data_IF_809259376239
#
_entry.id   IF_809259376239
#
_cell.length_a   1.000
_cell.length_b   1.000
_cell.length_c   1.000
_cell.angle_alpha   90.00
_cell.angle_beta   90.00
_cell.angle_gamma   90.00
#
_symmetry.space_group_name_H-M   'P 1'
#
loop_
_entity.id
_entity.type
_entity.pdbx_description
1 polymer ?
#
# COMPACT_ATOMS: atom_id res chain seq x y z
N UNK A 1 -64.48 -4.70 68.47
CA UNK A 1 -63.34 -5.63 68.29
C UNK A 1 -63.97 -5.36 67.04
N UNK A 2 -62.91 -5.01 65.79
CA UNK A 2 -61.95 -4.62 65.54
C UNK A 2 -61.68 -4.25 64.29
N UNK A 3 -60.72 -3.06 63.89
CA UNK A 3 -60.84 -2.36 62.79
C UNK A 3 -59.19 -3.53 62.10
N UNK A 4 -59.70 -3.18 60.79
CA UNK A 4 -58.12 -3.59 59.90
C UNK A 4 -58.57 -2.74 58.37
N UNK A 5 -58.63 -1.63 57.84
CA UNK A 5 -57.31 -1.02 57.86
C UNK A 5 -56.46 -1.55 56.43
N UNK A 6 -56.97 -1.27 55.53
CA UNK A 6 -56.36 -1.84 54.15
C UNK A 6 -55.88 0.01 53.69
N UNK A 7 -54.60 0.34 53.70
CA UNK A 7 -54.10 1.61 53.64
C UNK A 7 -53.32 1.47 51.64
N UNK A 8 -54.12 1.93 51.04
CA UNK A 8 -53.77 2.52 50.04
C UNK A 8 -52.97 3.68 49.67
N UNK A 9 -51.70 3.41 49.68
CA UNK A 9 -50.89 4.06 49.40
C UNK A 9 -50.91 5.24 47.68
N UNK A 10 -51.79 6.02 47.71
CA UNK A 10 -51.52 6.92 46.57
C UNK A 10 -50.55 7.52 46.36
N UNK A 11 -49.68 7.08 45.35
CA UNK A 11 -48.22 7.94 45.15
C UNK A 11 -48.80 9.25 44.30
N UNK A 12 -48.74 10.45 44.57
CA UNK A 12 -49.37 11.77 44.12
C UNK A 12 -48.52 11.64 43.51
N UNK A 13 -48.58 11.20 42.10
CA UNK A 13 -48.24 11.89 40.89
C UNK A 13 -47.99 13.40 40.89
N UNK A 14 -47.04 13.85 40.92
CA UNK A 14 -46.67 15.40 41.19
C UNK A 14 -46.53 15.39 39.33
N UNK A 15 -47.91 15.72 38.69
CA UNK A 15 -48.26 16.12 37.53
C UNK A 15 -47.41 18.16 37.40
N UNK A 16 -45.96 17.89 37.35
CA UNK A 16 -45.33 19.22 36.98
C UNK A 16 -45.57 19.10 35.73
N UNK A 17 -46.57 20.55 35.67
CA UNK A 17 -46.80 20.95 34.14
C UNK A 17 -45.93 21.10 33.39
N UNK A 18 -45.68 20.64 32.02
CA UNK A 18 -45.10 20.61 31.23
C UNK A 18 -45.77 22.11 30.55
N UNK A 19 -45.13 23.26 31.11
CA UNK A 19 -45.91 24.37 30.55
C UNK A 19 -45.47 24.07 28.79
N UNK A 20 -46.63 24.12 28.37
CA UNK A 20 -46.05 24.36 26.44
C UNK A 20 -46.00 25.47 26.15
N UNK A 21 -45.06 26.14 26.46
CA UNK A 21 -44.59 27.19 25.53
C UNK A 21 -43.93 27.17 24.65
N UNK A 22 -44.92 27.59 23.91
CA UNK A 22 -44.79 27.72 21.91
C UNK A 22 -43.86 28.43 21.25
N UNK A 23 -43.46 29.75 22.43
CA UNK A 23 -41.93 30.27 22.14
C UNK A 23 -40.79 29.46 22.44
N UNK A 24 -40.64 28.35 23.30
CA UNK A 24 -39.57 27.53 23.77
C UNK A 24 -39.36 26.55 22.05
N UNK A 25 -40.42 26.02 21.47
CA UNK A 25 -39.95 25.51 20.01
C UNK A 25 -39.55 26.33 19.07
N UNK A 26 -40.06 27.46 18.73
CA UNK A 26 -39.64 28.51 17.71
C UNK A 26 -38.52 28.92 17.94
N UNK A 27 -38.01 28.85 19.28
CA UNK A 27 -36.24 29.17 20.05
C UNK A 27 -35.22 27.87 19.25
N UNK A 28 -36.09 27.01 19.84
CA UNK A 28 -35.62 25.81 20.09
C UNK A 28 -34.68 25.14 18.23
N UNK A 29 -36.27 25.59 17.25
CA UNK A 29 -36.16 25.25 15.65
C UNK A 29 -35.13 26.59 14.98
N UNK A 30 -34.85 27.70 16.03
CA UNK A 30 -33.99 28.73 15.09
C UNK A 30 -32.23 28.63 15.64
N UNK A 31 -32.38 27.85 16.99
CA UNK A 31 -31.18 27.38 17.83
C UNK A 31 -30.57 26.01 16.67
N UNK A 32 -31.54 24.91 16.38
CA UNK A 32 -31.22 23.95 15.23
C UNK A 32 -30.38 24.24 13.94
N UNK A 33 -31.45 25.58 13.45
CA UNK A 33 -30.91 26.04 12.25
C UNK A 33 -29.73 27.21 12.10
N UNK A 34 -29.36 27.69 13.40
CA UNK A 34 -28.14 28.10 13.58
C UNK A 34 -27.05 27.23 13.35
N UNK A 35 -27.17 26.38 14.66
CA UNK A 35 -26.26 24.59 14.51
C UNK A 35 -25.99 24.29 13.44
N UNK A 36 -26.73 24.26 12.94
CA UNK A 36 -26.21 23.91 11.32
C UNK A 36 -25.57 24.53 10.00
N UNK A 37 -26.29 26.06 10.58
CA UNK A 37 -24.94 26.84 9.80
C UNK A 37 -23.54 26.69 9.96
N UNK A 38 -23.56 27.00 11.37
CA UNK A 38 -22.47 26.69 12.31
C UNK A 38 -21.39 26.00 11.61
N UNK A 39 -22.21 24.36 11.99
CA UNK A 39 -21.56 23.18 11.62
C UNK A 39 -21.11 23.25 9.54
N UNK A 40 -22.06 23.20 8.83
CA UNK A 40 -21.86 23.42 7.66
C UNK A 40 -21.06 24.86 6.89
N UNK A 41 -20.79 26.11 7.41
CA UNK A 41 -19.48 26.89 7.55
C UNK A 41 -18.21 26.26 7.90
N UNK A 42 -17.73 25.23 9.58
CA UNK A 42 -16.67 24.69 9.90
C UNK A 42 -16.59 23.25 9.13
N UNK A 43 -17.57 22.55 8.26
CA UNK A 43 -17.16 21.55 7.47
C UNK A 43 -16.02 22.17 6.30
N UNK A 44 -17.01 23.14 5.22
CA UNK A 44 -16.32 23.86 4.65
C UNK A 44 -15.10 24.64 5.20
N UNK A 45 -14.81 24.93 5.83
CA UNK A 45 -13.36 25.52 6.49
C UNK A 45 -12.68 24.57 6.68
N UNK A 46 -12.55 23.40 7.30
CA UNK A 46 -12.01 22.14 7.45
C UNK A 46 -11.53 21.54 6.24
N UNK A 47 -12.41 21.20 5.16
CA UNK A 47 -12.18 20.50 3.58
C UNK A 47 -11.18 21.74 2.87
N UNK A 48 -11.27 23.19 3.17
CA UNK A 48 -10.71 23.89 2.60
C UNK A 48 -9.47 23.91 3.26
N UNK A 49 -8.97 24.13 4.51
CA UNK A 49 -7.74 23.38 5.33
C UNK A 49 -7.28 22.87 5.19
N UNK A 50 -7.98 21.01 4.94
CA UNK A 50 -7.68 20.19 4.28
C UNK A 50 -6.93 20.10 2.66
N UNK A 51 -7.41 21.13 2.25
CA UNK A 51 -7.05 21.35 0.43
C UNK A 51 -6.05 21.99 0.08
N UNK A 52 -5.79 22.95 1.15
CA UNK A 52 -4.72 24.17 1.15
C UNK A 52 -3.56 22.86 1.58
N UNK A 53 -3.52 22.35 2.98
CA UNK A 53 -2.56 21.86 3.24
C UNK A 53 -2.04 20.84 2.44
N UNK A 54 -2.86 20.21 1.53
CA UNK A 54 -2.28 19.05 0.30
C UNK A 54 -1.66 19.43 -0.94
N UNK A 55 -2.14 20.84 -1.06
CA UNK A 55 -1.19 21.59 -2.10
C UNK A 55 -0.04 22.23 -1.24
N UNK A 56 0.46 22.41 -0.19
CA UNK A 56 1.42 23.01 0.61
C UNK A 56 2.51 22.15 0.33
N UNK A 57 1.60 20.63 1.31
CA UNK A 57 2.97 19.61 0.89
C UNK A 57 3.52 19.26 -0.05
N UNK A 58 2.22 19.21 -1.45
CA UNK A 58 2.69 18.50 -3.05
C UNK A 58 3.53 19.79 -3.49
N UNK A 59 3.83 21.55 -3.32
CA UNK A 59 4.46 22.57 -3.61
C UNK A 59 6.27 22.10 -3.15
N UNK A 60 5.95 21.75 -1.72
CA UNK A 60 6.73 21.98 -0.69
C UNK A 60 8.26 20.45 -1.10
N UNK A 61 7.05 19.51 -1.32
CA UNK A 61 7.65 18.59 -2.03
C UNK A 61 8.28 18.21 -2.95
N UNK A 62 7.53 19.37 -4.09
CA UNK A 62 7.88 19.54 -5.33
C UNK A 62 9.31 20.05 -5.55
N UNK A 63 9.34 21.10 -4.56
CA UNK A 63 10.84 21.99 -4.61
C UNK A 63 11.73 21.15 -3.60
N UNK A 64 11.29 20.37 -2.71
CA UNK A 64 12.45 19.74 -2.10
C UNK A 64 12.98 18.57 -3.27
N UNK A 65 11.83 17.88 -4.53
CA UNK A 65 12.69 16.97 -5.28
C UNK A 65 13.27 17.84 -6.50
N UNK A 66 12.83 19.34 -7.03
CA UNK A 66 14.19 19.77 -7.26
C UNK A 66 15.35 20.30 -7.03
N UNK A 67 15.06 20.42 -5.83
CA UNK A 67 16.88 21.26 -4.59
C UNK A 67 17.39 19.60 -4.25
N UNK A 68 16.80 18.93 -4.40
CA UNK A 68 17.59 17.65 -4.11
C UNK A 68 17.41 16.05 -5.54
N UNK A 69 18.31 16.60 -6.54
CA UNK A 69 18.28 15.38 -7.23
C UNK A 69 18.76 13.90 -6.63
N UNK A 70 18.16 13.13 -7.40
CA UNK A 70 18.21 11.65 -7.28
C UNK A 70 19.54 11.85 -7.57
N UNK A 71 20.57 10.48 -6.89
CA UNK A 71 21.45 9.81 -7.48
C UNK A 71 21.63 8.47 -7.25
N UNK A 72 22.42 8.08 -7.79
CA UNK A 72 22.39 6.38 -7.69
C UNK A 72 23.21 5.80 -6.91
N UNK A 73 22.80 5.25 -5.88
CA UNK A 73 23.25 4.02 -5.36
C UNK A 73 23.62 2.88 -5.47
N UNK A 74 25.42 2.83 -5.44
CA UNK A 74 26.44 1.84 -5.57
C UNK A 74 26.77 0.86 -4.77
N UNK A 75 26.59 -0.72 -4.72
CA UNK A 75 27.42 -1.56 -3.66
C UNK A 75 25.87 -1.77 -2.44
N UNK A 76 25.25 -1.60 -2.85
CA UNK A 76 24.39 -2.03 -1.94
C UNK A 76 23.94 -3.29 -1.27
N UNK A 77 24.28 -4.00 -1.56
CA UNK A 77 24.82 -5.42 -1.37
C UNK A 77 25.96 -5.91 -0.96
N UNK A 78 27.41 -4.80 -0.62
CA UNK A 78 28.42 -5.03 -0.09
C UNK A 78 28.65 -5.23 1.49
N UNK A 79 27.37 -4.92 1.93
CA UNK A 79 27.29 -5.29 3.36
C UNK A 79 27.33 -6.68 3.93
N UNK A 80 26.88 -7.54 2.78
CA UNK A 80 26.66 -9.09 2.66
C UNK A 80 28.08 -9.55 2.11
N UNK A 81 28.64 -9.86 3.28
CA UNK A 81 30.28 -10.53 3.47
C UNK A 81 30.04 -12.32 4.24
N UNK A 82 28.76 -12.64 4.04
CA UNK A 82 29.20 -14.18 4.40
C UNK A 82 29.82 -14.87 3.05
N UNK A 83 30.10 -16.15 3.46
CA UNK A 83 30.45 -17.29 2.70
C UNK A 83 28.95 -17.71 1.64
N UNK A 84 29.27 -17.82 0.39
CA UNK A 84 28.36 -18.19 -0.37
C UNK A 84 26.81 -17.10 -0.66
N UNK A 85 27.14 -15.93 0.12
CA UNK A 85 25.79 -14.73 -0.31
C UNK A 85 26.32 -14.20 -1.52
N UNK A 86 27.12 -14.54 -2.32
CA UNK A 86 27.59 -13.70 -3.96
C UNK A 86 26.41 -13.73 -4.64
N UNK A 87 25.60 -14.45 -4.89
CA UNK A 87 24.31 -14.53 -5.69
C UNK A 87 23.68 -13.30 -5.44
N UNK A 88 23.06 -13.10 -3.75
CA UNK A 88 22.30 -12.16 -3.07
C UNK A 88 23.12 -10.71 -3.12
N UNK A 89 24.39 -10.92 -2.90
CA UNK A 89 24.94 -9.61 -3.07
C UNK A 89 24.71 -8.74 -4.96
N UNK A 90 25.22 -9.81 -5.72
CA UNK A 90 25.27 -9.00 -6.72
C UNK A 90 24.02 -8.90 -7.29
N UNK A 91 23.03 -9.57 -6.97
CA UNK A 91 21.32 -9.50 -7.00
C UNK A 91 21.16 -8.04 -6.30
N UNK A 92 21.23 -8.10 -5.08
CA UNK A 92 21.30 -6.40 -4.50
C UNK A 92 22.17 -5.16 -5.62
N UNK A 93 23.20 -5.83 -6.05
CA UNK A 93 23.61 -4.70 -6.92
C UNK A 93 22.86 -4.22 -8.17
N UNK A 94 22.50 -5.27 -8.66
CA UNK A 94 21.76 -5.02 -9.88
C UNK A 94 20.50 -4.37 -10.01
N UNK A 95 19.89 -4.22 -8.89
CA UNK A 95 18.93 -3.04 -8.70
C UNK A 95 19.47 -1.61 -8.52
N UNK A 96 18.91 -0.94 -9.84
CA UNK A 96 18.93 0.49 -10.09
C UNK A 96 18.18 1.32 -8.49
N UNK A 97 19.23 1.39 -7.44
CA UNK A 97 19.03 2.09 -6.21
C UNK A 97 19.24 3.53 -6.57
N UNK A 98 18.38 4.71 -5.88
CA UNK A 98 18.87 5.80 -6.09
C UNK A 98 18.44 6.28 -4.73
N UNK A 99 19.18 7.47 -4.46
CA UNK A 99 18.48 8.34 -3.32
C UNK A 99 18.47 10.07 -3.20
N UNK A 100 18.12 10.64 -2.63
CA UNK A 100 17.82 12.08 -2.77
C UNK A 100 18.62 12.84 -1.64
N UNK A 101 19.53 11.76 -0.38
CA UNK A 101 19.83 11.80 0.93
C UNK A 101 21.94 11.05 0.34
N UNK A 102 22.69 12.07 -0.26
CA UNK A 102 23.68 11.61 -0.41
C UNK A 102 24.27 11.42 0.67
N UNK A 103 25.50 9.83 1.08
CA UNK A 103 25.57 9.81 1.70
C UNK A 103 24.55 9.08 3.32
N UNK A 104 23.86 8.71 3.33
CA UNK A 104 22.57 8.48 4.10
C UNK A 104 23.00 6.63 4.08
N UNK A 105 23.06 6.52 5.70
CA UNK A 105 22.72 5.19 6.00
C UNK A 105 21.40 4.62 6.64
N UNK A 106 20.44 5.22 6.44
CA UNK A 106 19.03 5.40 6.66
C UNK A 106 18.31 4.33 5.45
N UNK A 107 17.67 3.37 5.39
CA UNK A 107 17.44 2.38 4.36
C UNK A 107 15.88 2.87 3.72
N UNK A 108 15.64 4.01 4.55
CA UNK A 108 13.60 4.53 4.08
C UNK A 108 14.27 5.34 2.92
N UNK A 109 15.48 6.19 2.98
CA UNK A 109 15.81 7.20 2.65
C UNK A 109 16.43 6.61 0.95
N UNK A 110 16.65 5.43 0.79
CA UNK A 110 17.10 4.48 -0.21
C UNK A 110 16.08 3.63 -1.03
N UNK A 111 15.50 3.96 -2.41
CA UNK A 111 14.94 3.16 -2.74
C UNK A 111 14.99 2.75 -4.54
N UNK A 112 14.06 1.66 -4.84
CA UNK A 112 14.42 1.81 -6.70
C UNK A 112 12.70 1.91 -6.76
N UNK A 113 12.66 2.34 -8.36
CA UNK A 113 11.35 2.25 -8.78
C UNK A 113 11.11 1.19 -9.43
N UNK A 114 9.88 1.01 -9.64
CA UNK A 114 8.53 0.20 -9.57
C UNK A 114 7.52 0.86 -10.44
N UNK A 115 8.22 0.80 -11.36
CA UNK A 115 6.96 1.98 -12.18
C UNK A 115 7.30 3.25 -12.10
N UNK A 116 5.92 3.28 -11.19
CA UNK A 116 6.19 4.96 -10.32
C UNK A 116 5.92 4.45 -9.16
N UNK A 117 5.75 3.42 -8.64
CA UNK A 117 6.08 3.53 -7.27
C UNK A 117 7.73 3.18 -6.53
N UNK A 118 7.76 3.90 -5.94
CA UNK A 118 9.25 4.13 -4.75
C UNK A 118 8.79 2.86 -3.88
N UNK A 119 10.05 1.59 -4.18
CA UNK A 119 10.25 0.54 -3.28
C UNK A 119 11.12 1.03 -2.40
N UNK A 120 11.11 0.99 -0.96
CA UNK A 120 12.33 1.56 -0.35
C UNK A 120 13.51 0.27 -0.03
N UNK A 121 14.79 0.57 0.37
CA UNK A 121 15.70 -0.83 0.59
C UNK A 121 15.28 -1.37 2.05
N UNK A 122 14.18 -0.83 3.14
CA UNK A 122 14.48 -1.12 4.40
C UNK A 122 12.80 -2.29 3.49
N UNK A 123 12.16 -2.49 3.14
CA UNK A 123 11.00 -3.15 2.60
C UNK A 123 11.46 -4.67 1.45
N UNK A 124 12.88 -3.62 1.01
CA UNK A 124 13.55 -5.50 0.27
C UNK A 124 14.39 -5.72 0.92
N UNK A 125 14.74 -5.44 2.20
CA UNK A 125 15.65 -5.88 3.37
C UNK A 125 14.75 -6.80 4.16
N UNK A 126 13.90 -6.23 4.78
CA UNK A 126 12.54 -6.65 5.28
C UNK A 126 11.83 -8.68 4.92
N UNK A 127 11.67 -8.24 3.54
CA UNK A 127 11.01 -9.30 2.82
C UNK A 127 12.03 -10.18 2.56
N UNK A 128 13.30 -9.62 2.36
CA UNK A 128 14.55 -11.29 1.53
C UNK A 128 14.85 -11.69 3.14
N UNK A 129 14.65 -10.77 4.20
CA UNK A 129 15.30 -11.89 5.75
C UNK A 129 14.06 -12.67 5.95
N UNK A 130 13.06 -11.95 5.37
CA UNK A 130 12.16 -13.10 5.57
C UNK A 130 12.30 -14.12 4.42
N UNK A 131 12.26 -14.12 3.68
CA UNK A 131 12.38 -15.07 2.86
C UNK A 131 13.65 -16.49 3.32
N UNK A 132 14.87 -15.44 3.38
CA UNK A 132 15.56 -16.48 4.13
C UNK A 132 15.55 -17.04 5.28
N UNK A 133 14.35 -16.71 6.29
CA UNK A 133 13.94 -17.44 7.20
C UNK A 133 13.05 -18.44 6.96
N UNK A 134 12.21 -18.08 6.28
CA UNK A 134 10.93 -18.97 5.75
C UNK A 134 11.72 -20.32 4.65
N UNK A 135 12.77 -20.06 3.41
CA UNK A 135 13.63 -21.05 3.39
C UNK A 135 14.38 -22.10 4.62
N UNK A 136 15.20 -21.18 5.15
CA UNK A 136 15.94 -22.07 6.37
C UNK A 136 15.05 -22.73 7.04
N UNK A 137 13.59 -22.77 7.44
CA UNK A 137 12.69 -23.61 8.08
C UNK A 137 12.33 -24.54 6.92
N UNK A 138 12.05 -24.62 5.63
CA UNK A 138 11.67 -25.74 5.29
C UNK A 138 13.01 -26.44 4.36
N UNK A 139 13.96 -26.15 4.80
CA UNK A 139 15.43 -26.32 4.10
C UNK A 139 16.06 -27.31 5.70
N UNK A 140 16.01 -27.13 6.92
CA UNK A 140 16.29 -27.84 7.84
C UNK A 140 15.56 -29.40 7.68
N UNK A 141 14.70 -29.71 7.05
CA UNK A 141 14.02 -30.97 6.65
C UNK A 141 14.78 -31.86 5.46
N UNK A 142 16.10 -30.92 4.52
CA UNK A 142 16.76 -31.66 3.78
C UNK A 142 17.76 -31.23 4.24
N UNK A 143 19.41 -32.67 3.92
CA UNK A 143 20.44 -32.72 4.09
C UNK A 143 21.63 -31.96 3.06
N UNK A 144 20.98 -30.79 3.71
CA UNK A 144 21.69 -29.75 2.00
C UNK A 144 22.26 -28.35 3.33
N UNK A 145 23.33 -27.78 2.80
CA UNK A 145 23.87 -26.47 2.62
C UNK A 145 22.96 -25.30 2.69
N UNK A 146 22.31 -25.43 3.45
CA UNK A 146 20.89 -24.65 4.12
C UNK A 146 20.88 -23.27 3.38
N UNK A 147 22.34 -22.52 3.70
CA UNK A 147 22.33 -20.98 3.79
C UNK A 147 23.22 -20.41 1.82
N UNK A 148 23.85 -21.61 1.59
CA UNK A 148 23.76 -21.45 -0.04
C UNK A 148 22.87 -21.66 -0.79
N UNK A 149 21.94 -22.53 -0.26
CA UNK A 149 20.70 -23.20 -1.53
C UNK A 149 19.64 -22.32 -1.14
N UNK A 150 19.54 -21.47 0.33
CA UNK A 150 18.80 -20.07 -0.16
C UNK A 150 19.13 -18.56 -0.08
N UNK A 151 20.33 -18.68 -0.43
CA UNK A 151 20.97 -17.63 -1.06
C UNK A 151 21.07 -17.26 -2.64
N UNK A 152 21.56 -18.48 -3.11
CA UNK A 152 21.36 -18.65 -4.27
C UNK A 152 19.89 -18.88 -4.76
N UNK A 153 18.84 -19.40 -4.21
CA UNK A 153 17.66 -19.22 -4.84
C UNK A 153 17.24 -17.62 -4.70
N UNK A 154 16.77 -17.02 -3.73
CA UNK A 154 16.39 -15.78 -3.32
C UNK A 154 17.50 -14.96 -3.90
N UNK A 155 18.84 -14.94 -4.15
CA UNK A 155 19.52 -14.28 -4.88
C UNK A 155 18.83 -14.07 -7.11
N UNK A 156 18.80 -15.54 -7.19
CA UNK A 156 18.15 -16.25 -8.32
C UNK A 156 17.25 -14.91 -8.94
N UNK A 157 15.92 -14.71 -7.81
CA UNK A 157 14.96 -14.04 -7.59
C UNK A 157 14.59 -13.09 -7.74
N UNK A 158 15.93 -12.52 -6.53
CA UNK A 158 16.13 -10.90 -6.86
C UNK A 158 16.93 -10.04 -8.15
N UNK A 159 17.66 -10.97 -8.82
CA UNK A 159 18.16 -10.64 -9.98
C UNK A 159 17.21 -10.74 -11.07
N UNK A 160 16.49 -11.51 -11.01
CA UNK A 160 15.19 -11.92 -12.18
C UNK A 160 14.15 -10.23 -11.71
N UNK A 161 14.05 -10.18 -10.86
CA UNK A 161 13.40 -9.13 -10.54
C UNK A 161 14.37 -7.74 -10.66
N UNK A 162 15.30 -7.50 -10.33
CA UNK A 162 16.11 -6.68 -11.09
C UNK A 162 16.11 -6.43 -12.41
N UNK A 163 16.33 -7.67 -13.24
CA UNK A 163 15.62 -7.72 -15.00
C UNK A 163 14.63 -6.65 -15.18
N UNK A 164 13.41 -7.39 -14.51
CA UNK A 164 12.41 -6.85 -14.74
C UNK A 164 11.88 -5.45 -15.22
N UNK A 165 12.84 -4.86 -13.33
CA UNK A 165 12.80 -3.58 -13.84
C UNK A 165 13.35 -2.76 -14.67
N UNK A 166 14.67 -3.34 -15.05
CA UNK A 166 15.36 -2.33 -16.19
C UNK A 166 14.57 -2.61 -17.30
N UNK A 167 13.72 -3.57 -17.23
CA UNK A 167 13.02 -3.93 -19.10
C UNK A 167 12.03 -2.72 -19.01
N UNK A 168 12.24 -2.48 -20.44
CA UNK A 168 11.71 -1.20 -20.93
C UNK A 168 10.45 -1.86 -22.02
N UNK A 169 10.29 -3.39 -21.84
CA UNK A 169 9.67 -3.79 -23.30
C UNK A 169 8.14 -3.96 -21.91
N UNK A 170 8.56 -4.03 -20.52
CA UNK A 170 7.62 -4.08 -19.76
C UNK A 170 7.17 -2.97 -19.34
N UNK A 171 5.49 -2.59 -19.14
CA UNK A 171 5.25 -1.18 -18.97
C UNK A 171 5.56 -1.59 -17.49
N UNK A 172 5.16 0.26 -16.70
CA UNK A 172 5.83 0.13 -15.48
C UNK A 172 4.22 0.50 -14.83
N UNK A 173 3.17 0.06 -15.32
CA UNK A 173 1.68 -0.46 -14.85
C UNK A 173 2.13 -1.89 -14.55
N UNK A 174 2.09 -2.71 -15.10
CA UNK A 174 2.60 -4.05 -15.18
C UNK A 174 3.40 -4.28 -13.78
N UNK A 175 4.91 -3.49 -13.84
CA UNK A 175 5.40 -3.63 -12.98
C UNK A 175 4.88 -3.84 -11.82
N UNK A 176 4.43 -2.26 -11.11
CA UNK A 176 3.61 -2.27 -9.96
C UNK A 176 2.48 -3.15 -9.82
N UNK A 177 1.47 -3.35 -10.48
CA UNK A 177 0.80 -4.58 -10.26
C UNK A 177 1.65 -5.50 -9.70
N UNK A 178 2.00 -6.12 -10.75
CA UNK A 178 3.09 -7.52 -10.09
C UNK A 178 3.42 -7.46 -9.05
N UNK A 179 4.01 -6.04 -8.46
CA UNK A 179 4.52 -5.86 -7.53
C UNK A 179 3.43 -5.89 -6.08
N UNK A 180 2.70 -5.43 -6.15
CA UNK A 180 1.44 -5.43 -5.50
C UNK A 180 0.86 -6.97 -5.23
N UNK A 181 0.34 -7.77 -6.53
CA UNK A 181 0.12 -8.38 -6.18
C UNK A 181 0.50 -9.93 -5.63
N UNK A 182 2.08 -9.91 -5.64
CA UNK A 182 2.92 -10.79 -4.90
C UNK A 182 3.22 -9.97 -3.61
N UNK A 183 2.44 -8.74 -2.89
CA UNK A 183 2.64 -8.48 -1.36
C UNK A 183 1.92 -9.05 -0.35
N UNK A 184 2.26 -10.08 0.19
CA UNK A 184 1.43 -9.98 1.26
C UNK A 184 1.94 -9.54 2.63
N UNK A 185 0.82 -9.05 3.15
CA UNK A 185 1.08 -8.31 4.08
C UNK A 185 1.95 -7.57 4.10
N UNK A 186 3.38 -7.82 4.69
CA UNK A 186 4.81 -7.16 4.79
C UNK A 186 5.55 -7.39 3.74
N UNK A 187 5.04 -8.80 3.77
CA UNK A 187 6.59 -9.54 2.58
C UNK A 187 5.92 -9.40 1.26
N UNK A 188 7.00 -8.75 0.64
CA UNK A 188 7.33 -8.85 -1.03
C UNK A 188 7.69 -10.38 -1.52
N UNK A 189 6.92 -11.26 -2.60
CA UNK A 189 7.92 -12.34 -3.40
C UNK A 189 8.02 -11.78 -4.55
N UNK A 190 9.62 -11.50 -4.94
CA UNK A 190 10.23 -10.36 -5.78
C UNK A 190 10.47 -11.88 -7.06
N UNK A 191 10.71 -13.35 -6.76
CA UNK A 191 10.29 -14.41 -7.61
C UNK A 191 8.72 -14.12 -8.69
N UNK A 192 7.78 -14.50 -7.63
CA UNK A 192 6.49 -14.23 -8.40
C UNK A 192 6.35 -12.99 -9.05
N UNK A 193 6.50 -11.41 -8.35
CA UNK A 193 6.22 -10.36 -9.25
C UNK A 193 6.37 -9.55 -10.24
N UNK A 194 8.13 -10.27 -10.43
CA UNK A 194 8.94 -10.57 -11.51
C UNK A 194 8.24 -11.75 -12.90
N UNK A 195 8.05 -12.79 -12.30
CA UNK A 195 7.07 -13.82 -13.77
C UNK A 195 6.01 -13.52 -13.65
N UNK A 196 5.31 -12.57 -12.78
CA UNK A 196 3.83 -11.70 -13.22
C UNK A 196 4.12 -11.10 -14.20
N UNK A 197 4.73 -9.95 -13.89
CA UNK A 197 5.27 -8.53 -14.92
C UNK A 197 5.51 -9.25 -16.38
N UNK A 198 6.58 -10.49 -16.44
CA UNK A 198 6.81 -10.86 -17.88
C UNK A 198 5.67 -11.64 -18.78
N UNK A 199 5.00 -12.45 -17.52
CA UNK A 199 3.46 -12.75 -18.31
C UNK A 199 2.67 -12.19 -18.91
N UNK A 200 2.53 -11.18 -17.95
CA UNK A 200 1.80 -9.94 -18.51
C UNK A 200 2.28 -9.39 -19.57
N UNK A 201 3.10 -9.03 -19.70
CA UNK A 201 3.60 -8.28 -21.19
C UNK A 201 3.98 -9.29 -21.98
N UNK A 202 3.92 -10.53 -22.11
CA UNK A 202 4.14 -11.82 -23.02
C UNK A 202 2.62 -12.52 -23.75
N UNK A 203 1.43 -12.02 -22.85
CA UNK A 203 0.39 -12.59 -23.00
C UNK A 203 -0.48 -11.00 -23.72
N UNK A 204 0.26 -9.96 -23.12
CA UNK A 204 -0.40 -8.96 -24.02
C UNK A 204 0.55 -8.72 -25.70
N UNK A 205 1.62 -9.34 -25.52
CA UNK A 205 2.00 -9.24 -26.87
C UNK A 205 1.23 -10.46 -28.03
N UNK A 206 0.79 -11.17 -27.38
CA UNK A 206 -0.27 -12.50 -28.34
C UNK A 206 -1.65 -11.79 -28.28
N UNK A 207 -1.55 -10.58 -27.57
CA UNK A 207 -3.28 -10.17 -27.75
C UNK A 207 -2.94 -8.91 -28.62
N UNK A 208 -1.74 -8.81 -29.00
CA UNK A 208 -1.39 -7.44 -30.20
C UNK A 208 -1.67 -6.18 -29.21
N UNK A 209 -0.90 -5.92 -28.32
CA UNK A 209 -0.98 -5.22 -27.04
C UNK A 209 -2.54 -4.70 -26.80
N UNK A 210 -3.42 -5.30 -26.84
CA UNK A 210 -4.45 -4.76 -26.53
C UNK A 210 -5.57 -5.37 -25.09
N UNK A 211 -6.76 -4.87 -24.85
CA UNK A 211 -7.38 -5.45 -23.30
C UNK A 211 -6.00 -5.67 -21.98
N UNK A 212 -7.19 -6.75 -21.30
CA UNK A 212 -6.22 -6.69 -20.42
C UNK A 212 -6.09 -8.16 -20.14
N UNK A 213 -4.99 -8.30 -19.22
CA UNK A 213 -4.91 -9.47 -18.96
C UNK A 213 -4.33 -9.42 -17.15
N UNK A 214 -4.98 -10.55 -17.42
CA UNK A 214 -5.23 -11.22 -15.46
C UNK A 214 -3.72 -11.79 -15.04
N UNK A 215 -3.78 -11.12 -13.69
CA UNK A 215 -2.64 -11.71 -12.81
C UNK A 215 -3.04 -12.37 -11.83
N UNK A 216 -2.72 -12.69 -10.55
CA UNK A 216 -3.39 -13.86 -9.31
C UNK A 216 -4.52 -12.79 -9.13
N UNK A 217 -4.59 -11.84 -8.80
CA UNK A 217 -5.78 -10.91 -8.30
C UNK A 217 -6.59 -9.88 -9.06
N UNK A 218 -5.62 -9.48 -9.72
CA UNK A 218 -5.83 -8.44 -10.40
C UNK A 218 -5.75 -8.25 -11.86
N UNK A 219 -6.93 -7.72 -12.90
CA UNK A 219 -6.75 -7.61 -14.56
C UNK A 219 -5.56 -6.26 -14.82
N UNK A 220 -4.97 -6.47 -15.70
CA UNK A 220 -4.07 -4.98 -15.93
C UNK A 220 -3.73 -4.75 -17.21
N UNK A 221 -4.21 -3.42 -17.82
CA UNK A 221 -4.13 -3.45 -18.90
C UNK A 221 -2.93 -3.63 -20.10
N UNK A 222 -3.09 -3.85 -20.89
CA UNK A 222 -2.33 -4.37 -21.73
C UNK A 222 -0.96 -2.56 -22.69
N UNK A 223 -2.06 -1.60 -22.22
CA UNK A 223 -1.39 -0.41 -22.69
C UNK A 223 -0.53 0.00 -21.45
N UNK A 224 0.17 1.31 -21.76
CA UNK A 224 0.90 2.18 -20.89
C UNK A 224 -0.48 3.04 -19.80
N UNK A 225 -1.64 3.09 -20.10
CA UNK A 225 -2.24 3.73 -19.55
C UNK A 225 -3.56 2.61 -19.28
N UNK A 226 -4.54 3.18 -18.17
CA UNK A 226 -5.46 2.59 -17.47
C UNK A 226 -5.89 2.07 -16.22
N UNK A 227 -6.89 1.15 -15.85
CA UNK A 227 -6.92 0.92 -14.09
C UNK A 227 -6.82 -0.31 -14.08
N UNK A 228 -6.34 -0.23 -12.99
CA UNK A 228 -5.91 -2.13 -12.92
C UNK A 228 -7.08 -2.27 -12.13
N UNK A 229 -7.45 -3.61 -12.13
CA UNK A 229 -9.19 -3.53 -11.70
C UNK A 229 -8.54 -5.37 -10.93
N UNK A 230 -9.58 -5.30 -10.00
CA UNK A 230 -9.90 -6.67 -9.42
C UNK A 230 -10.36 -7.82 -10.37
N UNK A 231 -10.13 -8.97 -10.22
CA UNK A 231 -10.39 -9.92 -11.39
C UNK A 231 -11.48 -10.23 -11.33
N UNK A 232 -12.22 -10.49 -10.44
CA UNK A 232 -13.49 -10.64 -10.44
C UNK A 232 -14.62 -9.79 -10.65
N UNK A 233 -13.48 -8.31 -10.61
CA UNK A 233 -14.64 -7.31 -11.23
C UNK A 233 -14.73 -7.45 -12.87
N UNK A 234 -12.87 -7.40 -13.17
CA UNK A 234 -12.65 -7.43 -14.48
C UNK A 234 -13.45 -9.11 -15.02
N UNK A 235 -13.81 -9.78 -14.66
CA UNK A 235 -14.81 -10.80 -15.82
C UNK A 235 -15.79 -10.42 -16.03
N UNK A 236 -16.41 -10.04 -14.15
CA UNK A 236 -17.88 -8.93 -14.12
C UNK A 236 -18.38 -8.78 -15.18
N UNK A 237 -17.56 -7.39 -15.36
CA UNK A 237 -17.62 -6.56 -16.87
C UNK A 237 -16.66 -7.03 -18.12
N UNK A 238 -16.08 -8.18 -18.32
CA UNK A 238 -15.94 -8.50 -19.47
C UNK A 238 -14.51 -8.35 -20.30
N UNK A 239 -14.00 -7.51 -19.42
CA UNK A 239 -12.50 -6.91 -19.70
C UNK A 239 -11.50 -8.20 -19.54
N UNK A 240 -11.70 -9.34 -19.10
CA UNK A 240 -10.79 -10.61 -19.16
C UNK A 240 -11.67 -11.49 -19.53
N UNK A 241 -11.46 -12.99 -20.11
CA UNK A 241 -12.19 -14.03 -20.59
C UNK A 241 -11.78 -15.48 -20.10
#
# INVERSE_FOLDING_TARGET
MSRLAVTTIVFSLFLTSCSWDPNGAKAQEKWLAQKNEEKQAYDKQVDESQRSRLQTQSEEKTQFEVSHPEVGVAGVGNELTSEGAEPLRDAYNSIPFVTRYPGTTDPKKVYTYVGDYKLSLQLVNSSILSQISDCKRISAYADVDVNRACFNQIGNELNLFASVIKDKNISGIAKKAALRDSTYRTKIDFGSAARLARMHATLCQKQSNRGYVEMLTVAVPCGTSGDVVNSRSADKIGLIN
#
